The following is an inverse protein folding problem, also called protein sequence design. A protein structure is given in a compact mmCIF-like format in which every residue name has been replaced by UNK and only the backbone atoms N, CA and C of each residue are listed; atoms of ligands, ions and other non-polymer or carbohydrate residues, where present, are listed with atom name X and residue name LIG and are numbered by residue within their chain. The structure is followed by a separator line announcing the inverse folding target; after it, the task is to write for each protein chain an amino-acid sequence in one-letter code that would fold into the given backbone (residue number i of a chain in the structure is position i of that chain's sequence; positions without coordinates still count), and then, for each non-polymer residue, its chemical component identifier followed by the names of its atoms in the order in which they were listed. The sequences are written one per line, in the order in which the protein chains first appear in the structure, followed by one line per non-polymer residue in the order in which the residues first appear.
data_IF_140815971001
#
_entry.id   IF_140815971001
#
_cell.length_a   1.000
_cell.length_b   1.000
_cell.length_c   1.000
_cell.angle_alpha   90.00
_cell.angle_beta   90.00
_cell.angle_gamma   90.00
#
_symmetry.space_group_name_H-M   'P 1'
#
loop_
_entity.id
_entity.type
_entity.pdbx_description
1 polymer ?
#
# COMPACT_ATOMS: atom_id res chain seq x y z
N UNK A 1 8.26 -8.14 -0.92
CA UNK A 1 9.69 -9.06 0.06
C UNK A 1 9.37 -8.60 1.20
N UNK A 2 8.82 -8.88 2.16
CA UNK A 2 8.43 -8.64 3.21
C UNK A 2 9.99 -8.72 4.09
N UNK A 3 10.38 -7.42 4.89
CA UNK A 3 11.75 -7.07 5.47
C UNK A 3 12.90 -6.39 4.47
N UNK A 4 12.99 -6.09 3.24
CA UNK A 4 13.81 -5.20 3.04
C UNK A 4 14.13 -4.17 3.42
N UNK A 5 13.16 -3.33 4.27
CA UNK A 5 13.54 -2.11 5.16
C UNK A 5 14.32 -2.34 6.20
N UNK A 6 14.15 -3.46 7.13
CA UNK A 6 14.94 -4.00 8.14
C UNK A 6 16.47 -4.32 8.41
N UNK A 7 16.58 -4.95 6.78
CA UNK A 7 18.09 -5.63 6.35
C UNK A 7 18.67 -4.14 5.70
N UNK A 8 18.08 -2.75 5.26
CA UNK A 8 19.10 -1.65 4.94
C UNK A 8 19.38 -0.81 6.47
N UNK A 9 18.53 -1.72 7.56
CA UNK A 9 18.41 -0.35 8.94
C UNK A 9 19.71 -1.33 9.37
N UNK A 10 19.23 -2.39 9.59
CA UNK A 10 20.42 -3.08 10.17
C UNK A 10 21.88 -2.84 9.27
N UNK A 11 22.10 -3.06 8.38
CA UNK A 11 23.45 -2.62 7.15
C UNK A 11 23.70 -1.38 7.78
N UNK A 12 23.01 -0.40 8.38
CA UNK A 12 23.37 0.92 8.64
C UNK A 12 23.12 1.39 9.73
N UNK A 13 22.99 0.23 11.13
CA UNK A 13 23.73 0.46 12.34
C UNK A 13 25.15 0.75 12.84
N UNK A 14 25.97 -0.30 12.25
CA UNK A 14 27.43 -0.19 12.28
C UNK A 14 28.31 1.54 11.79
N UNK A 15 27.77 2.28 10.95
CA UNK A 15 27.94 3.79 10.21
C UNK A 15 27.78 4.70 11.53
N UNK A 16 26.84 4.35 12.16
CA UNK A 16 26.04 5.34 13.28
C UNK A 16 26.39 5.43 15.15
N UNK A 17 27.51 3.57 15.13
CA UNK A 17 27.28 3.32 16.64
C UNK A 17 26.22 3.07 17.48
N UNK A 18 25.51 3.37 16.49
CA UNK A 18 24.04 2.58 17.87
C UNK A 18 24.12 1.25 18.46
N UNK A 19 23.68 1.20 19.79
CA UNK A 19 23.81 0.24 20.34
C UNK A 19 22.69 -0.60 19.91
N UNK A 20 22.38 -2.57 20.41
CA UNK A 20 21.73 -3.07 19.78
C UNK A 20 20.47 -2.62 20.63
N UNK A 21 20.22 -2.11 21.54
CA UNK A 21 18.66 -2.09 22.13
C UNK A 21 17.89 -0.78 21.15
N UNK A 22 18.51 0.01 20.18
CA UNK A 22 17.69 0.54 19.69
C UNK A 22 17.33 -0.13 18.35
N UNK A 23 17.93 -1.04 17.94
CA UNK A 23 17.48 -1.84 16.67
C UNK A 23 15.80 -2.89 17.19
N UNK A 24 15.81 -2.96 18.59
CA UNK A 24 14.86 -3.53 19.28
C UNK A 24 13.65 -2.73 18.90
N UNK A 25 13.89 -1.48 19.25
CA UNK A 25 12.81 -0.63 19.11
C UNK A 25 12.20 -0.44 17.34
N UNK A 26 13.27 -0.16 16.57
CA UNK A 26 13.17 -0.31 14.99
C UNK A 26 12.11 -1.59 14.86
N UNK A 27 12.81 -2.66 14.93
CA UNK A 27 12.01 -3.89 14.67
C UNK A 27 10.40 -3.62 15.46
N UNK A 28 9.97 -3.54 16.58
CA UNK A 28 8.47 -3.37 17.10
C UNK A 28 8.14 -2.14 16.21
N UNK A 29 8.52 -1.43 15.65
CA UNK A 29 7.95 -0.01 15.25
C UNK A 29 7.62 -0.18 13.02
N UNK A 30 8.50 -1.11 12.77
CA UNK A 30 8.58 -1.76 11.31
C UNK A 30 7.50 -2.07 10.72
N UNK A 31 6.65 -3.03 11.86
CA UNK A 31 5.03 -3.45 11.03
C UNK A 31 4.34 -1.50 11.29
N UNK A 32 4.14 -0.82 11.85
CA UNK A 32 3.71 0.25 11.53
C UNK A 32 3.87 1.35 10.71
N UNK A 33 5.50 0.95 10.35
CA UNK A 33 5.60 1.92 9.03
C UNK A 33 5.58 1.29 7.49
N UNK A 34 5.31 -0.13 7.72
CA UNK A 34 5.33 -1.01 6.23
C UNK A 34 3.71 -0.90 6.57
N UNK A 35 3.00 -0.66 7.39
CA UNK A 35 1.22 -0.30 7.11
C UNK A 35 1.16 1.16 6.90
N UNK A 36 2.04 1.99 6.90
CA UNK A 36 1.62 3.58 6.89
C UNK A 36 2.53 3.50 5.47
N UNK A 37 3.04 2.93 4.98
CA UNK A 37 3.61 2.69 3.28
C UNK A 37 2.71 2.56 2.71
N UNK A 38 1.94 1.05 3.10
CA UNK A 38 0.91 0.58 1.85
C UNK A 38 -0.55 1.60 2.07
N UNK A 39 -0.85 2.18 3.29
CA UNK A 39 -1.96 3.60 3.52
C UNK A 39 -1.29 4.55 2.49
N UNK A 40 -0.05 4.91 2.74
CA UNK A 40 0.41 6.11 1.62
C UNK A 40 0.21 6.33 0.10
N UNK A 41 0.09 4.82 -0.11
CA UNK A 41 0.44 4.24 -1.30
C UNK A 41 -0.71 4.15 -1.98
N UNK A 42 -2.19 3.57 -1.29
CA UNK A 42 -3.39 3.43 -1.79
C UNK A 42 -3.77 4.98 -1.69
N UNK A 43 -3.51 5.62 -0.93
CA UNK A 43 -4.49 7.26 -0.97
C UNK A 43 -3.88 8.36 -1.79
N UNK A 44 -2.04 8.12 -2.11
CA UNK A 44 -1.60 8.48 -3.12
C UNK A 44 -1.98 8.11 -4.72
N UNK A 45 -2.46 6.82 -4.60
CA UNK A 45 -3.48 6.40 -5.98
C UNK A 45 -4.60 7.25 -5.93
N UNK A 46 -5.60 6.84 -5.09
CA UNK A 46 -6.62 7.23 -5.18
C UNK A 46 -7.00 8.80 -5.05
N UNK A 47 -5.96 9.34 -4.50
CA UNK A 47 -6.11 11.24 -5.11
C UNK A 47 -5.60 11.26 -6.21
N UNK A 48 -4.60 10.52 -7.11
CA UNK A 48 -4.27 11.24 -8.18
C UNK A 48 -5.60 10.64 -9.05
N UNK A 49 -5.75 9.43 -8.89
CA UNK A 49 -7.12 9.72 -9.89
C UNK A 49 -8.77 10.23 -9.83
N UNK A 50 -8.47 10.79 -8.39
CA UNK A 50 -9.83 12.25 -8.50
C UNK A 50 -9.23 13.19 -9.04
N UNK A 51 -7.87 13.64 -8.76
CA UNK A 51 -7.40 14.86 -8.89
C UNK A 51 -7.15 14.76 -10.34
N UNK A 52 -6.83 13.78 -11.45
CA UNK A 52 -7.09 13.64 -12.74
C UNK A 52 -8.44 14.24 -13.40
N UNK A 53 -9.12 13.10 -12.59
CA UNK A 53 -10.89 12.78 -12.85
C UNK A 53 -11.25 14.02 -13.10
N UNK A 54 -10.71 15.22 -12.16
CA UNK A 54 -11.45 16.66 -12.18
C UNK A 54 -10.83 17.52 -13.12
N UNK A 55 -9.47 17.22 -13.86
CA UNK A 55 -8.51 18.24 -14.43
C UNK A 55 -8.71 17.48 -15.84
N UNK A 56 -9.30 16.81 -16.28
CA UNK A 56 -9.46 15.86 -17.54
C UNK A 56 -10.92 16.53 -18.16
N UNK A 57 -11.25 17.13 -19.03
CA UNK A 57 -12.39 17.51 -20.32
C UNK A 57 -13.23 16.34 -19.82
N UNK A 58 -14.47 16.89 -19.56
CA UNK A 58 -15.34 16.00 -19.49
C UNK A 58 -15.65 14.94 -20.37
N UNK A 59 -14.53 14.03 -20.40
CA UNK A 59 -15.50 12.89 -21.22
C UNK A 59 -16.79 11.97 -21.30
N UNK A 60 -17.35 12.88 -22.35
CA UNK A 60 -18.93 11.82 -22.13
C UNK A 60 -18.19 10.48 -22.44
N UNK A 61 -19.22 9.40 -21.08
CA UNK A 61 -18.70 8.02 -21.41
C UNK A 61 -17.56 7.72 -20.21
N UNK A 62 -17.93 7.80 -18.73
CA UNK A 62 -17.42 7.47 -17.84
C UNK A 62 -18.39 6.86 -17.32
N UNK A 63 -19.12 5.74 -17.79
CA UNK A 63 -20.29 5.10 -16.81
C UNK A 63 -19.17 4.25 -15.91
N UNK A 64 -19.49 4.73 -14.64
CA UNK A 64 -19.32 4.01 -13.55
C UNK A 64 -20.00 3.00 -13.33
N UNK A 65 -19.28 2.00 -13.99
CA UNK A 65 -19.49 0.25 -13.72
C UNK A 65 -18.48 -0.07 -12.26
N UNK A 66 -19.18 0.59 -11.44
CA UNK A 66 -18.82 -0.19 -9.99
C UNK A 66 -19.10 -1.38 -9.63
N UNK A 67 -17.97 -1.89 -10.04
CA UNK A 67 -17.99 -3.43 -10.26
C UNK A 67 -19.16 -4.02 -9.16
N UNK A 68 -20.50 -4.52 -9.91
CA UNK A 68 -21.17 -5.57 -9.22
C UNK A 68 -20.02 -7.30 -9.50
N UNK A 69 -19.49 -7.58 -8.41
CA UNK A 69 -19.23 -9.18 -8.79
C UNK A 69 -19.96 -9.84 -9.12
N UNK A 70 -20.34 -10.24 -10.21
CA UNK A 70 -20.91 -10.76 -10.81
C UNK A 70 -20.99 -12.61 -10.25
N UNK A 71 -22.09 -12.35 -9.16
CA UNK A 71 -22.65 -13.94 -8.25
C UNK A 71 -22.90 -14.69 -9.72
N UNK A 72 -22.18 -15.47 -10.05
CA UNK A 72 -22.67 -16.28 -11.23
C UNK A 72 -23.56 -17.30 -10.22
N UNK A 73 -24.71 -18.09 -10.76
CA UNK A 73 -24.83 -19.43 -9.83
C UNK A 73 -24.26 -20.29 -10.71
N UNK A 74 -24.05 -21.29 -10.22
CA UNK A 74 -23.02 -22.52 -10.39
C UNK A 74 -24.57 -23.47 -10.32
N UNK A 75 -24.59 -23.99 -11.53
CA UNK A 75 -25.64 -25.09 -12.26
C UNK A 75 -25.18 -26.26 -11.47
N UNK A 76 -26.38 -26.82 -10.87
CA UNK A 76 -26.52 -27.53 -9.81
C UNK A 76 -26.73 -28.54 -11.20
N UNK A 77 -25.93 -29.54 -10.90
CA UNK A 77 -25.56 -30.58 -12.16
C UNK A 77 -25.85 -31.86 -10.53
N UNK A 78 -27.09 -32.22 -11.00
CA UNK A 78 -27.97 -33.31 -10.07
C UNK A 78 -27.51 -34.85 -10.21
#
# INVERSE_FOLDING_TARGET
MARASLVVVAATLPMFHLPEAGLLLIIGIDQFFDMGRTATNVIGNSLATAVVAKYEPAEEDAEAEAAEPAMQPQPNVG
#
